data_IF_393353222619
#
_entry.id   IF_393353222619
#
_cell.length_a   1.000
_cell.length_b   1.000
_cell.length_c   1.000
_cell.angle_alpha   90.00
_cell.angle_beta   90.00
_cell.angle_gamma   90.00
#
_symmetry.space_group_name_H-M   'P 1'
#
loop_
_entity.id
_entity.type
_entity.pdbx_description
1 polymer ?
#
# COMPACT_ATOMS: atom_id res chain seq x y z
N UNK A 1 -6.52 24.89 -1.88
CA UNK A 1 -5.83 24.90 -0.48
C UNK A 1 -4.29 24.86 -0.52
N UNK A 2 -3.45 25.60 -0.35
CA UNK A 2 -1.88 25.56 -0.64
C UNK A 2 -1.51 25.11 0.45
N UNK A 3 -1.04 23.51 0.03
CA UNK A 3 -0.43 22.92 1.02
C UNK A 3 0.90 23.21 1.52
N UNK A 4 0.88 23.61 2.50
CA UNK A 4 2.33 24.03 3.12
C UNK A 4 3.35 22.99 2.59
N UNK A 5 4.70 23.21 2.55
CA UNK A 5 5.40 22.05 2.03
C UNK A 5 6.51 22.07 3.29
N UNK A 6 6.59 21.33 4.39
CA UNK A 6 7.29 20.97 5.30
C UNK A 6 8.50 20.90 4.82
N UNK A 7 9.30 21.37 4.94
CA UNK A 7 11.17 21.74 4.58
C UNK A 7 11.72 21.10 5.78
N UNK A 8 12.69 20.27 5.67
CA UNK A 8 13.57 19.98 6.75
C UNK A 8 14.64 19.18 6.49
N UNK A 9 15.93 20.21 6.73
CA UNK A 9 17.49 19.62 6.58
C UNK A 9 17.19 18.56 7.88
N UNK A 10 18.10 17.46 7.09
CA UNK A 10 18.79 16.65 7.75
C UNK A 10 20.02 16.12 7.56
N UNK A 11 20.96 15.95 8.63
CA UNK A 11 22.23 15.41 8.10
C UNK A 11 22.22 14.25 8.44
N UNK A 12 22.93 13.37 7.13
CA UNK A 12 23.51 12.02 6.88
C UNK A 12 24.36 11.39 8.10
N UNK A 13 23.97 10.75 8.47
CA UNK A 13 24.73 9.69 9.62
C UNK A 13 25.34 8.34 8.53
N UNK A 14 26.48 8.68 9.24
CA UNK A 14 27.63 7.02 8.56
C UNK A 14 26.75 6.09 8.14
N UNK A 15 27.20 5.29 7.09
CA UNK A 15 26.37 4.02 6.35
C UNK A 15 25.18 4.55 5.48
N UNK A 16 24.66 6.11 5.68
CA UNK A 16 23.43 6.31 4.78
C UNK A 16 21.91 6.16 5.80
N UNK A 17 22.43 6.03 7.03
CA UNK A 17 21.63 6.23 8.13
C UNK A 17 20.37 7.93 8.32
N UNK A 18 19.57 7.76 8.28
CA UNK A 18 18.81 9.09 8.40
C UNK A 18 17.54 8.87 9.32
N UNK A 19 17.78 10.10 10.32
CA UNK A 19 16.38 9.81 11.18
C UNK A 19 15.29 10.41 10.97
N UNK A 20 14.04 10.67 10.41
CA UNK A 20 12.82 10.63 10.15
C UNK A 20 12.34 11.10 11.45
N UNK A 21 12.11 12.59 11.18
CA UNK A 21 11.43 13.74 12.18
C UNK A 21 10.02 13.30 12.59
N UNK A 22 9.33 13.19 14.13
CA UNK A 22 8.24 12.72 14.59
C UNK A 22 7.14 13.62 13.69
N UNK A 23 7.53 14.29 13.15
CA UNK A 23 5.65 15.35 12.66
C UNK A 23 5.91 14.21 11.18
N UNK A 24 6.94 13.79 10.79
CA UNK A 24 7.08 13.37 9.54
C UNK A 24 6.26 11.67 9.16
N UNK A 25 7.06 11.21 10.60
CA UNK A 25 6.28 9.57 11.07
C UNK A 25 4.98 9.42 11.03
N UNK A 26 4.87 10.18 11.92
CA UNK A 26 3.50 10.44 12.22
C UNK A 26 2.31 10.54 10.95
N UNK A 27 2.74 11.77 10.50
CA UNK A 27 1.76 12.01 9.09
C UNK A 27 1.45 11.10 8.71
N UNK A 28 2.64 10.09 7.63
CA UNK A 28 2.75 9.18 7.06
C UNK A 28 3.11 7.43 7.25
N UNK A 29 2.71 7.40 8.76
CA UNK A 29 2.90 6.52 9.34
C UNK A 29 3.69 5.10 9.31
N UNK A 30 4.41 5.84 9.27
CA UNK A 30 6.15 4.85 9.43
C UNK A 30 6.20 4.25 10.83
N UNK A 31 5.83 3.41 11.00
CA UNK A 31 5.79 2.83 12.30
C UNK A 31 7.08 2.47 12.30
N UNK A 32 7.90 1.58 13.47
CA UNK A 32 8.43 1.33 14.36
C UNK A 32 8.76 -0.01 13.89
N UNK A 33 10.11 -0.74 13.26
CA UNK A 33 10.56 -2.05 11.81
C UNK A 33 9.46 -2.00 10.88
N UNK A 34 8.87 -1.04 10.47
CA UNK A 34 8.41 -1.01 8.74
C UNK A 34 8.89 -0.76 7.49
N UNK A 35 8.25 -1.55 6.92
CA UNK A 35 9.22 -1.16 5.91
C UNK A 35 9.02 0.07 4.89
N UNK A 36 9.85 0.39 4.43
CA UNK A 36 9.85 1.86 3.26
C UNK A 36 10.58 1.06 2.15
N UNK A 37 9.56 1.76 1.07
CA UNK A 37 10.22 1.49 -0.28
C UNK A 37 11.00 2.99 -0.61
N UNK A 38 12.10 2.80 -1.50
CA UNK A 38 13.60 3.67 -2.15
C UNK A 38 13.01 3.86 -3.28
N UNK A 39 12.18 4.98 -4.24
CA UNK A 39 11.74 5.18 -5.49
C UNK A 39 13.09 6.18 -5.74
N UNK A 40 13.83 6.14 -7.28
CA UNK A 40 14.78 7.10 -7.01
C UNK A 40 13.42 7.60 -9.01
N UNK A 41 13.77 9.15 -9.07
CA UNK A 41 12.54 9.60 -10.05
C UNK A 41 13.03 10.58 -10.22
N UNK A 42 13.71 11.40 -11.50
CA UNK A 42 13.92 12.81 -11.89
C UNK A 42 14.69 13.33 -10.79
N UNK A 43 15.65 12.01 -10.57
CA UNK A 43 16.93 12.76 -9.91
C UNK A 43 16.38 13.28 -8.35
N UNK A 44 15.58 12.48 -8.11
CA UNK A 44 14.88 12.79 -6.94
C UNK A 44 14.43 11.11 -5.49
N UNK A 45 14.75 11.11 -4.54
CA UNK A 45 14.42 10.15 -3.74
C UNK A 45 12.89 10.26 -3.20
N UNK A 46 11.49 9.58 -3.22
CA UNK A 46 10.76 9.39 -2.95
C UNK A 46 11.09 7.92 -1.86
N UNK A 47 10.33 8.12 -0.61
CA UNK A 47 10.29 7.46 0.46
C UNK A 47 8.86 7.20 0.58
N UNK A 48 8.07 5.91 0.33
CA UNK A 48 6.82 5.45 0.51
C UNK A 48 6.77 4.63 1.48
N UNK A 49 5.81 4.43 2.47
CA UNK A 49 5.62 3.42 3.77
C UNK A 49 5.08 2.35 2.48
N UNK A 50 5.72 1.19 2.96
CA UNK A 50 5.23 -0.01 2.19
C UNK A 50 4.06 -0.65 3.18
N UNK A 51 2.72 -0.87 3.27
CA UNK A 51 1.87 -1.95 3.97
C UNK A 51 2.22 -3.31 3.46
N UNK A 52 2.40 -4.22 4.36
CA UNK A 52 2.62 -5.88 3.94
C UNK A 52 0.99 -5.86 4.68
N UNK A 53 0.71 -6.67 4.04
CA UNK A 53 -0.15 -8.23 4.43
C UNK A 53 0.41 -9.50 5.04
N UNK A 54 0.05 -10.03 6.00
CA UNK A 54 0.60 -10.77 6.60
C UNK A 54 0.98 -12.43 5.88
N UNK A 55 -0.87 -11.89 4.55
CA UNK A 55 -0.84 -13.36 3.95
C UNK A 55 -0.71 -12.98 2.30
N UNK A 56 -0.02 -13.75 1.81
CA UNK A 56 -1.11 -13.72 0.14
C UNK A 56 -2.32 -13.33 -0.22
N UNK A 57 -2.30 -12.13 -0.63
CA UNK A 57 -3.49 -11.41 -1.47
C UNK A 57 -2.97 -11.85 -2.88
N UNK A 58 -4.74 -12.35 -3.74
CA UNK A 58 -4.51 -12.64 -5.07
C UNK A 58 -5.51 -11.00 -5.47
N UNK A 59 -5.31 -10.27 -5.93
CA UNK A 59 -5.69 -9.00 -6.60
C UNK A 59 -6.28 -9.73 -7.83
N UNK A 60 -7.74 -9.72 -7.80
CA UNK A 60 -8.55 -10.04 -8.94
C UNK A 60 -9.13 -8.62 -9.73
N UNK A 61 -9.35 -8.94 -11.30
CA UNK A 61 -9.53 -7.82 -12.09
C UNK A 61 -11.01 -8.02 -11.95
N UNK A 62 -11.83 -7.01 -12.68
CA UNK A 62 -13.41 -6.79 -12.34
C UNK A 62 -13.86 -8.02 -13.50
N UNK A 63 -13.20 -8.62 -14.33
CA UNK A 63 -13.28 -9.17 -14.98
C UNK A 63 -13.46 -10.63 -14.25
N UNK A 64 -12.12 -11.08 -13.60
CA UNK A 64 -12.78 -12.25 -12.74
C UNK A 64 -13.25 -12.56 -11.98
N UNK A 65 -13.74 -10.96 -10.70
CA UNK A 65 -14.72 -11.21 -10.47
C UNK A 65 -16.18 -11.13 -10.60
N UNK A 66 -16.51 -10.70 -11.65
CA UNK A 66 -17.77 -10.94 -12.70
C UNK A 66 -17.83 -12.53 -13.20
N UNK A 67 -17.07 -13.27 -13.48
CA UNK A 67 -16.91 -14.52 -14.23
C UNK A 67 -17.37 -15.42 -12.65
N UNK A 68 -16.75 -14.92 -11.20
CA UNK A 68 -16.94 -15.80 -10.56
C UNK A 68 -18.45 -15.54 -9.72
N UNK A 69 -18.95 -14.22 -9.94
CA UNK A 69 -20.47 -14.46 -9.58
C UNK A 69 -21.07 -14.75 -10.35
N UNK A 70 -21.51 -14.72 -11.73
CA UNK A 70 -22.06 -15.20 -12.43
C UNK A 70 -22.31 -16.55 -12.43
N UNK A 71 -21.22 -17.61 -12.21
CA UNK A 71 -20.63 -18.85 -11.67
C UNK A 71 -21.82 -19.23 -10.40
N UNK A 72 -21.28 -18.44 -9.73
CA UNK A 72 -22.28 -18.67 -8.55
C UNK A 72 -23.65 -18.67 -8.76
N UNK A 73 -23.87 -17.34 -9.27
CA UNK A 73 -25.35 -17.67 -9.38
C UNK A 73 -26.01 -18.38 -10.46
N UNK A 74 -25.42 -19.18 -11.23
CA UNK A 74 -25.73 -20.64 -12.13
C UNK A 74 -26.36 -21.70 -11.18
N UNK A 75 -24.75 -21.85 -10.06
CA UNK A 75 -25.23 -23.02 -9.17
C UNK A 75 -26.14 -22.70 -8.15
N UNK A 76 -26.37 -21.78 -8.00
CA UNK A 76 -27.84 -21.18 -6.37
C UNK A 76 -28.99 -21.13 -7.33
N UNK A 77 -29.27 -21.11 -8.70
CA UNK A 77 -30.43 -21.46 -9.89
C UNK A 77 -30.27 -23.38 -9.54
N UNK A 78 -29.06 -23.74 -9.68
CA UNK A 78 -29.41 -25.63 -10.20
C UNK A 78 -30.28 -25.88 -8.89
N UNK A 79 -29.82 -25.58 -7.59
CA UNK A 79 -30.09 -26.35 -6.41
C UNK A 79 -31.42 -25.96 -6.48
N UNK A 80 -31.98 -25.07 -6.27
CA UNK A 80 -33.42 -24.39 -6.26
C UNK A 80 -34.31 -25.56 -6.69
N UNK A 81 -34.20 -26.31 -7.86
CA UNK A 81 -34.52 -27.04 -8.47
C UNK A 81 -35.29 -28.96 -7.88
N UNK A 82 -34.46 -28.75 -7.02
CA UNK A 82 -34.49 -30.07 -6.45
C UNK A 82 -35.29 -29.72 -5.14
N UNK A 83 -36.39 -29.42 -4.81
CA UNK A 83 -37.47 -29.31 -3.78
C UNK A 83 -38.64 -29.77 -4.16
#
# INVERSE_FOLDING_TARGET
MQKQSLETIVKLQPKGLMTVPKAIRAKYGLEENGLIRIKEDKGRIYLEPVRTLPYPVRSYTDEELKDFFDFDDQLQKGTKSKK
#
